data_IF_736163200415
#
_entry.id   IF_736163200415
#
_cell.length_a   1.000
_cell.length_b   1.000
_cell.length_c   1.000
_cell.angle_alpha   90.00
_cell.angle_beta   90.00
_cell.angle_gamma   90.00
#
_symmetry.space_group_name_H-M   'P 1'
#
loop_
_entity.id
_entity.type
_entity.pdbx_description
1 polymer ?
#
# COMPACT_ATOMS: atom_id res chain seq x y z
N UNK A 1 17.44 5.22 18.45
CA UNK A 1 16.08 5.56 18.60
C UNK A 1 16.28 7.13 17.63
N UNK A 2 15.62 7.07 16.52
CA UNK A 2 15.66 8.27 15.77
C UNK A 2 14.59 9.35 16.25
N UNK A 3 14.40 10.17 16.05
CA UNK A 3 13.82 11.76 16.74
C UNK A 3 13.49 12.11 15.01
N UNK A 4 12.17 12.01 14.60
CA UNK A 4 11.59 12.96 13.70
C UNK A 4 10.66 14.25 14.19
N UNK A 5 11.49 15.45 13.84
CA UNK A 5 10.85 16.46 14.16
C UNK A 5 10.26 17.32 13.19
N UNK A 6 9.05 17.11 13.12
CA UNK A 6 7.51 17.95 12.31
C UNK A 6 7.17 19.37 12.79
N UNK A 7 7.38 20.04 11.98
CA UNK A 7 6.61 21.58 12.07
C UNK A 7 5.57 21.67 11.49
N UNK A 8 4.42 21.57 12.47
CA UNK A 8 2.78 22.12 12.18
C UNK A 8 2.11 22.97 12.46
N UNK A 9 1.06 23.33 12.07
CA UNK A 9 0.61 24.34 12.61
C UNK A 9 -0.49 23.81 13.91
N UNK A 10 -0.69 24.92 14.75
CA UNK A 10 -1.43 24.30 16.08
C UNK A 10 -2.40 23.66 16.06
N UNK A 11 -3.50 24.00 14.40
CA UNK A 11 -4.86 23.66 14.10
C UNK A 11 -4.57 22.01 13.60
N UNK A 12 -3.34 21.89 13.02
CA UNK A 12 -2.85 20.22 12.74
C UNK A 12 -2.58 19.63 13.86
N UNK A 13 -1.85 20.23 14.83
CA UNK A 13 -1.43 19.45 15.65
C UNK A 13 -2.53 18.91 16.78
N UNK A 14 -3.69 19.68 16.86
CA UNK A 14 -5.40 19.90 17.56
C UNK A 14 -5.62 18.21 16.76
N UNK A 15 -5.78 18.54 15.48
CA UNK A 15 -6.45 17.34 14.64
C UNK A 15 -5.89 15.40 14.35
N UNK A 16 -4.66 15.85 14.31
CA UNK A 16 -3.93 15.15 14.35
C UNK A 16 -3.72 14.06 15.99
N UNK A 17 -4.26 14.93 16.72
CA UNK A 17 -4.03 14.19 18.00
C UNK A 17 -5.69 13.62 18.23
N UNK A 18 -6.52 14.57 17.99
CA UNK A 18 -7.88 13.84 17.89
C UNK A 18 -8.18 12.64 17.30
N UNK A 19 -7.58 13.24 15.62
CA UNK A 19 -7.91 11.83 15.09
C UNK A 19 -7.10 10.31 15.27
N UNK A 20 -5.82 10.96 16.61
CA UNK A 20 -5.14 9.34 17.09
C UNK A 20 -5.87 9.08 18.19
N UNK A 21 -6.26 9.76 18.95
CA UNK A 21 -7.24 9.63 20.01
C UNK A 21 -8.70 8.12 19.27
N UNK A 22 -9.18 8.95 18.45
CA UNK A 22 -10.31 8.34 17.96
C UNK A 22 -10.21 6.88 17.58
N UNK A 23 -8.91 6.64 17.28
CA UNK A 23 -8.47 5.32 16.41
C UNK A 23 -7.64 4.14 17.77
N UNK A 24 -7.16 5.10 18.61
CA UNK A 24 -7.06 4.48 19.79
C UNK A 24 -5.53 4.43 19.63
N UNK A 25 -4.41 5.00 18.54
CA UNK A 25 -3.03 5.16 18.51
C UNK A 25 -2.08 6.07 18.67
N UNK A 26 -0.83 5.84 18.66
CA UNK A 26 -0.33 7.04 19.29
C UNK A 26 -0.12 7.77 17.95
N UNK A 27 0.71 9.16 18.08
CA UNK A 27 1.11 9.99 16.98
C UNK A 27 2.42 9.67 16.43
N UNK A 28 3.02 8.54 16.71
CA UNK A 28 3.87 8.06 16.67
C UNK A 28 3.64 6.65 15.35
N UNK A 29 2.45 6.09 16.25
CA UNK A 29 2.24 5.12 15.05
C UNK A 29 1.80 5.19 13.61
N UNK A 30 0.42 6.44 14.41
CA UNK A 30 -0.15 6.92 13.35
C UNK A 30 0.58 7.94 11.67
N UNK A 31 1.64 8.20 12.44
CA UNK A 31 2.48 9.04 11.27
C UNK A 31 3.76 7.71 10.71
N UNK A 32 4.16 6.85 11.22
CA UNK A 32 4.81 5.38 11.00
C UNK A 32 3.73 5.08 9.86
N UNK A 33 2.97 4.70 10.24
CA UNK A 33 1.76 3.99 9.62
C UNK A 33 2.25 4.70 7.55
N UNK A 34 1.61 6.41 7.97
CA UNK A 34 1.18 7.02 6.99
C UNK A 34 2.05 7.14 5.90
N UNK A 35 3.79 7.27 6.40
CA UNK A 35 4.95 7.23 5.76
C UNK A 35 5.24 5.73 5.21
N UNK A 36 4.92 4.74 6.05
CA UNK A 36 5.23 3.21 5.10
C UNK A 36 4.54 3.14 4.26
N UNK A 37 2.81 3.17 4.27
CA UNK A 37 1.68 3.25 3.73
C UNK A 37 2.29 4.06 2.47
N UNK A 38 2.57 5.34 2.09
CA UNK A 38 3.12 5.72 0.98
C UNK A 38 4.10 5.50 0.60
N UNK A 39 5.06 4.78 1.02
CA UNK A 39 6.43 4.31 0.19
C UNK A 39 5.70 3.12 -0.22
N UNK A 40 5.21 2.38 0.07
CA UNK A 40 4.58 0.90 -0.49
C UNK A 40 3.57 1.13 -1.48
N UNK A 41 2.98 2.01 -1.81
CA UNK A 41 2.06 2.96 -2.98
C UNK A 41 2.88 2.64 -3.89
N UNK A 42 4.15 3.52 -3.70
CA UNK A 42 4.91 4.33 -4.43
C UNK A 42 5.60 2.93 -4.82
N UNK A 43 6.40 2.23 -4.24
CA UNK A 43 6.90 0.70 -4.73
C UNK A 43 5.78 -0.24 -5.61
N UNK A 44 4.52 -0.42 -4.81
CA UNK A 44 3.50 -1.11 -5.57
C UNK A 44 3.25 -0.30 -7.02
N UNK A 45 3.42 0.67 -7.40
CA UNK A 45 2.90 1.40 -8.56
C UNK A 45 4.30 0.86 -9.32
N UNK A 46 5.28 1.21 -9.27
CA UNK A 46 6.64 0.72 -9.98
C UNK A 46 7.00 -0.85 -10.30
N UNK A 47 6.32 -1.67 -8.85
CA UNK A 47 6.36 -3.30 -9.71
C UNK A 47 5.14 -3.73 -10.48
N UNK A 48 4.09 -3.42 -10.44
CA UNK A 48 2.88 -2.94 -11.20
C UNK A 48 3.63 -2.64 -13.02
N UNK A 49 4.14 -1.29 -12.52
CA UNK A 49 4.57 -1.05 -14.32
C UNK A 49 5.78 -2.03 -14.85
N UNK A 50 6.52 -2.73 -14.51
CA UNK A 50 7.59 -3.43 -14.77
C UNK A 50 6.53 -4.64 -14.99
N UNK A 51 5.88 -5.17 -14.22
CA UNK A 51 5.32 -6.48 -14.78
C UNK A 51 4.35 -6.04 -15.41
N UNK A 52 3.64 -5.20 -16.07
CA UNK A 52 2.95 -5.09 -16.84
C UNK A 52 3.60 -4.82 -18.60
N UNK A 53 4.38 -4.14 -18.26
CA UNK A 53 5.92 -3.96 -19.28
C UNK A 53 5.93 -5.62 -20.00
N UNK A 54 6.27 -6.25 -19.02
CA UNK A 54 6.82 -7.66 -19.12
C UNK A 54 5.57 -8.20 -19.81
N UNK A 55 4.59 -8.38 -18.99
CA UNK A 55 3.14 -9.25 -19.71
C UNK A 55 3.22 -8.40 -21.13
N UNK A 56 2.70 -7.19 -21.23
CA UNK A 56 2.51 -6.97 -22.83
C UNK A 56 4.37 -7.16 -23.92
N UNK A 57 5.26 -7.49 -23.74
CA UNK A 57 6.12 -8.11 -24.59
C UNK A 57 5.74 -9.53 -24.56
N UNK A 58 5.51 -10.41 -23.62
CA UNK A 58 4.84 -11.61 -23.50
C UNK A 58 4.21 -11.98 -22.77
N UNK A 59 2.45 -11.73 -23.29
CA UNK A 59 1.50 -12.32 -22.27
C UNK A 59 1.43 -13.71 -22.04
N UNK A 60 1.54 -14.18 -20.40
CA UNK A 60 1.00 -15.65 -20.10
C UNK A 60 -0.07 -15.55 -19.57
N UNK A 61 -1.09 -14.23 -19.90
CA UNK A 61 -2.56 -14.86 -18.72
C UNK A 61 -3.65 -16.17 -19.81
N UNK A 62 -4.39 -17.52 -19.19
CA UNK A 62 -5.46 -18.30 -19.61
C UNK A 62 -6.43 -17.43 -19.20
N UNK A 63 -7.37 -17.89 -19.99
CA UNK A 63 -8.51 -17.64 -19.35
C UNK A 63 -8.98 -18.40 -18.28
N UNK A 64 -10.29 -18.07 -17.48
CA UNK A 64 -10.74 -18.69 -16.43
C UNK A 64 -10.41 -20.55 -16.83
N UNK A 65 -11.02 -20.67 -18.19
CA UNK A 65 -11.92 -22.13 -18.32
C UNK A 65 -10.49 -22.85 -18.63
N UNK A 66 -9.43 -22.32 -19.18
CA UNK A 66 -8.18 -22.67 -19.26
C UNK A 66 -7.52 -22.84 -17.88
N UNK A 67 -7.68 -22.00 -17.19
CA UNK A 67 -6.67 -21.89 -15.74
C UNK A 67 -8.11 -23.53 -14.73
N UNK A 68 -8.81 -23.32 -15.08
CA UNK A 68 -9.30 -24.46 -14.31
C UNK A 68 -9.17 -25.66 -14.97
N UNK A 69 -8.88 -25.90 -16.40
CA UNK A 69 -8.45 -27.30 -16.93
C UNK A 69 -6.95 -27.38 -16.52
N UNK A 70 -6.12 -26.50 -16.38
CA UNK A 70 -4.33 -26.63 -15.63
C UNK A 70 -5.23 -27.24 -14.42
N UNK A 71 -5.64 -26.62 -13.51
CA UNK A 71 -5.60 -26.95 -12.04
C UNK A 71 -6.30 -28.42 -11.84
N UNK A 72 -7.05 -29.02 -12.47
CA UNK A 72 -8.12 -30.42 -13.00
C UNK A 72 -9.27 -30.20 -12.06
N UNK A 73 -9.75 -28.83 -12.46
CA UNK A 73 -10.98 -28.42 -11.37
C UNK A 73 -12.44 -28.09 -12.04
N UNK A 74 -12.04 -28.48 -13.73
CA UNK A 74 -13.32 -28.91 -14.44
C UNK A 74 -13.99 -30.04 -13.90
N UNK A 75 -15.10 -29.53 -13.53
CA UNK A 75 -16.57 -30.66 -13.43
C UNK A 75 -17.13 -31.33 -14.16
#
# INVERSE_FOLDING_TARGET
MSIISLRISSEEDKLIRDYAKTKGISISDLVREAVMEKIEDDIDINIYTEAMKEHEENPQDISFDEMMEELDLND
#
